data_IF_201466083949
#
_entry.id   IF_201466083949
#
_cell.length_a   1.000
_cell.length_b   1.000
_cell.length_c   1.000
_cell.angle_alpha   90.00
_cell.angle_beta   90.00
_cell.angle_gamma   90.00
#
_symmetry.space_group_name_H-M   'P 1'
#
loop_
_entity.id
_entity.type
_entity.pdbx_description
1 polymer ?
#
# COMPACT_ATOMS: atom_id res chain seq x y z
N UNK A 1 33.65 -1.59 17.20
CA UNK A 1 32.91 -1.08 17.30
C UNK A 1 32.81 -0.53 15.67
N UNK A 2 31.63 -1.48 15.35
CA UNK A 2 30.82 -0.98 14.13
C UNK A 2 29.79 0.36 14.05
N UNK A 3 29.86 1.04 13.38
CA UNK A 3 29.35 2.75 13.62
C UNK A 3 28.28 2.27 12.40
N UNK A 4 27.01 2.32 12.43
CA UNK A 4 25.96 2.36 11.85
C UNK A 4 25.36 3.87 11.14
N UNK A 5 25.42 3.77 9.78
CA UNK A 5 25.00 5.27 9.42
C UNK A 5 23.81 5.92 10.08
N UNK A 6 23.54 6.80 10.40
CA UNK A 6 22.40 7.45 10.85
C UNK A 6 21.37 6.92 9.34
N UNK A 7 20.05 7.17 9.67
CA UNK A 7 19.48 7.21 8.24
C UNK A 7 18.88 8.41 7.74
N UNK A 8 19.31 8.78 6.55
CA UNK A 8 19.18 10.28 5.99
C UNK A 8 17.59 11.01 6.01
N UNK A 9 17.31 12.12 6.23
CA UNK A 9 16.32 12.89 6.70
C UNK A 9 15.27 12.54 5.64
N UNK A 10 14.01 11.60 5.59
CA UNK A 10 13.14 11.56 4.87
C UNK A 10 12.22 13.10 4.39
N UNK A 11 11.77 13.62 3.34
CA UNK A 11 11.02 15.12 2.66
C UNK A 11 10.08 14.54 2.40
N UNK A 12 8.79 14.25 3.18
CA UNK A 12 7.67 13.76 2.34
C UNK A 12 7.46 15.42 1.15
N UNK A 13 6.80 14.70 0.25
CA UNK A 13 5.85 16.12 -0.78
C UNK A 13 4.58 15.58 -1.75
N UNK A 14 3.89 16.24 -1.02
CA UNK A 14 2.39 15.99 -1.54
C UNK A 14 1.70 15.89 -2.90
N UNK A 15 2.72 16.13 -3.85
CA UNK A 15 2.09 17.11 -5.22
C UNK A 15 1.59 15.87 -6.10
N UNK A 16 0.86 14.90 -6.27
CA UNK A 16 0.31 14.47 -7.25
C UNK A 16 -0.33 14.93 -8.65
N UNK A 17 0.27 15.86 -9.16
CA UNK A 17 -0.75 16.41 -9.69
C UNK A 17 -0.74 16.58 -11.11
N UNK A 18 -0.12 15.61 -11.95
CA UNK A 18 -0.18 15.20 -13.36
C UNK A 18 0.42 13.95 -13.94
N UNK A 19 -0.44 13.19 -14.09
CA UNK A 19 -0.02 11.64 -15.17
C UNK A 19 -0.57 12.47 -16.23
N UNK A 20 -0.02 11.77 -17.33
CA UNK A 20 -0.18 11.81 -18.81
C UNK A 20 -1.80 11.49 -19.19
N UNK A 21 -2.75 12.39 -19.37
CA UNK A 21 -4.22 12.11 -19.88
C UNK A 21 -4.20 11.34 -20.77
N UNK A 22 -5.03 10.21 -21.41
CA UNK A 22 -5.01 9.54 -22.29
C UNK A 22 -5.96 10.23 -23.58
N UNK A 23 -5.64 10.11 -24.57
CA UNK A 23 -6.22 10.40 -25.49
C UNK A 23 -7.92 10.44 -26.20
N UNK A 24 -8.54 11.35 -25.73
CA UNK A 24 -9.90 11.22 -25.98
C UNK A 24 -10.89 12.21 -24.82
N UNK A 25 -10.65 12.48 -23.50
CA UNK A 25 -11.90 12.57 -22.70
C UNK A 25 -12.05 14.08 -23.02
N UNK A 26 -12.95 14.64 -23.18
CA UNK A 26 -13.73 16.04 -23.23
C UNK A 26 -14.06 16.08 -21.79
N UNK A 27 -14.21 17.23 -21.40
CA UNK A 27 -15.06 17.72 -20.06
C UNK A 27 -16.54 17.11 -19.94
N UNK A 28 -16.80 16.85 -19.05
CA UNK A 28 -18.36 16.62 -18.58
C UNK A 28 -18.41 17.28 -17.28
N UNK A 29 -19.17 18.28 -16.47
CA UNK A 29 -19.50 18.76 -15.36
C UNK A 29 -19.84 17.45 -14.05
N UNK A 30 -19.41 17.59 -13.11
CA UNK A 30 -19.47 16.58 -12.10
C UNK A 30 -20.80 16.89 -11.26
N UNK A 31 -21.90 16.14 -11.67
CA UNK A 31 -22.64 15.83 -11.43
C UNK A 31 -22.86 14.97 -9.93
N UNK A 32 -23.41 15.47 -9.04
CA UNK A 32 -23.43 14.87 -7.73
C UNK A 32 -24.28 13.87 -7.75
N UNK A 33 -24.05 12.44 -7.56
CA UNK A 33 -24.92 11.41 -7.18
C UNK A 33 -24.72 11.13 -5.65
N UNK A 34 -25.55 11.69 -4.99
CA UNK A 34 -26.03 11.48 -3.73
C UNK A 34 -26.24 9.48 -3.51
N UNK A 35 -24.97 9.28 -3.38
CA UNK A 35 -25.04 7.97 -2.81
C UNK A 35 -24.93 7.93 -1.49
N UNK A 36 -25.58 7.05 -0.81
CA UNK A 36 -25.53 6.54 0.73
C UNK A 36 -24.56 6.03 1.68
N UNK A 37 -24.04 7.16 2.13
CA UNK A 37 -22.68 7.23 3.13
C UNK A 37 -23.07 6.50 4.34
N UNK A 38 -23.31 5.09 4.43
CA UNK A 38 -23.06 4.21 5.82
C UNK A 38 -21.96 3.50 5.83
N UNK A 39 -21.03 3.63 6.27
CA UNK A 39 -20.33 2.85 7.64
C UNK A 39 -19.39 2.18 7.84
N UNK A 40 -18.23 2.39 6.84
CA UNK A 40 -17.17 1.54 6.93
C UNK A 40 -15.63 2.20 7.14
N UNK A 41 -15.65 3.57 7.26
CA UNK A 41 -14.54 4.11 7.20
C UNK A 41 -14.07 5.41 8.14
N UNK A 42 -15.09 5.60 8.99
CA UNK A 42 -14.68 6.85 10.05
C UNK A 42 -13.76 5.96 10.93
N UNK A 43 -12.75 7.13 10.87
CA UNK A 43 -11.37 6.66 11.70
C UNK A 43 -11.49 6.43 13.38
N UNK A 44 -10.39 5.64 14.55
CA UNK A 44 -10.74 5.76 15.60
C UNK A 44 -11.86 4.18 16.35
N UNK A 45 -12.62 3.97 15.56
CA UNK A 45 -13.48 3.04 16.35
C UNK A 45 -12.75 1.59 15.45
N UNK A 46 -12.46 0.53 16.80
CA UNK A 46 -12.53 -0.96 16.47
C UNK A 46 -13.61 -1.15 16.14
N UNK A 47 -13.50 -2.15 15.19
CA UNK A 47 -14.97 -2.54 14.82
C UNK A 47 -15.44 -3.50 15.86
N UNK A 48 -16.22 -2.86 16.47
CA UNK A 48 -17.47 -3.48 17.50
C UNK A 48 -18.32 -4.50 16.82
N UNK A 49 -17.47 -5.83 17.24
CA UNK A 49 -18.12 -6.94 17.27
C UNK A 49 -17.96 -7.66 15.84
N UNK A 50 -17.80 -9.37 15.93
CA UNK A 50 -17.33 -10.07 15.33
C UNK A 50 -18.63 -9.67 13.39
N UNK A 51 -19.43 -9.43 13.79
CA UNK A 51 -19.90 -9.66 12.51
C UNK A 51 -19.90 -8.62 11.77
N UNK A 52 -19.75 -6.80 12.34
CA UNK A 52 -19.03 -6.11 11.93
C UNK A 52 -17.58 -5.88 11.17
N UNK A 53 -16.87 -6.86 11.69
CA UNK A 53 -15.43 -7.37 11.07
C UNK A 53 -15.82 -8.32 10.11
N UNK A 54 -17.15 -9.47 9.71
CA UNK A 54 -17.04 -10.35 8.73
C UNK A 54 -17.55 -9.21 7.91
N UNK A 55 -18.91 -8.03 7.85
CA UNK A 55 -19.19 -7.26 7.02
C UNK A 55 -18.13 -6.66 6.20
N UNK A 56 -16.97 -5.94 6.60
CA UNK A 56 -16.34 -4.89 6.68
C UNK A 56 -15.28 -6.03 5.56
N UNK A 57 -14.87 -7.33 6.30
CA UNK A 57 -14.00 -8.14 5.56
C UNK A 57 -14.60 -8.65 4.14
N UNK A 58 -15.76 -8.96 4.04
CA UNK A 58 -16.42 -9.16 2.69
C UNK A 58 -16.29 -7.59 1.45
N UNK A 59 -16.82 -6.63 2.06
CA UNK A 59 -16.54 -5.38 1.51
C UNK A 59 -15.19 -4.95 0.85
N UNK A 60 -14.52 -5.42 1.88
CA UNK A 60 -12.86 -5.70 1.26
C UNK A 60 -12.24 -6.59 0.83
N UNK A 61 -12.92 -7.94 0.16
CA UNK A 61 -12.87 -9.05 -0.39
C UNK A 61 -12.42 -8.32 -1.93
N UNK A 62 -13.07 -7.60 -2.22
CA UNK A 62 -13.04 -6.43 -3.47
C UNK A 62 -11.72 -5.62 -3.62
N UNK A 63 -10.93 -5.31 -2.45
CA UNK A 63 -10.54 -3.95 -2.63
C UNK A 63 -8.55 -4.59 -3.05
N UNK A 64 -7.97 -3.53 -3.83
CA UNK A 64 -6.75 -4.30 -4.74
C UNK A 64 -5.90 -3.51 -3.36
N UNK A 65 -4.50 -4.01 -4.02
CA UNK A 65 -3.73 -3.84 -3.19
C UNK A 65 -2.70 -4.09 -4.22
N UNK A 66 -1.28 -2.98 -4.74
CA UNK A 66 -0.35 -3.20 -5.49
C UNK A 66 0.87 -2.84 -5.07
N UNK A 67 2.08 -3.23 -5.47
CA UNK A 67 3.56 -3.20 -4.57
C UNK A 67 4.08 -2.56 -6.52
N UNK A 68 4.70 -1.36 -5.93
CA UNK A 68 5.60 -0.66 -7.20
C UNK A 68 6.87 -0.63 -6.89
N UNK A 69 7.37 -1.09 -8.07
CA UNK A 69 9.14 -0.52 -7.85
C UNK A 69 9.36 0.50 -8.52
N UNK A 70 9.71 1.57 -7.27
CA UNK A 70 10.00 3.03 -7.73
C UNK A 70 11.89 3.05 -7.85
N UNK A 71 12.36 3.15 -9.19
CA UNK A 71 13.02 3.51 -9.60
C UNK A 71 13.31 5.39 -9.43
N UNK A 72 14.10 5.47 -9.03
CA UNK A 72 14.45 7.24 -8.92
C UNK A 72 15.74 7.21 -9.71
N UNK A 73 15.62 8.75 -10.72
CA UNK A 73 16.93 9.02 -11.74
C UNK A 73 17.82 8.52 -10.60
N UNK A 74 19.11 8.08 -11.54
CA UNK A 74 20.91 8.73 -10.35
C UNK A 74 20.89 10.09 -10.22
N UNK A 75 22.11 11.04 -9.53
CA UNK A 75 21.51 11.77 -9.05
C UNK A 75 22.23 12.15 -10.29
N UNK A 76 21.86 13.42 -10.46
CA UNK A 76 22.15 14.46 -11.82
C UNK A 76 23.03 15.60 -11.46
N UNK A 77 23.91 15.38 -12.53
CA UNK A 77 25.56 16.76 -12.19
C UNK A 77 25.33 17.65 -11.56
N UNK A 78 23.99 18.45 -11.46
CA UNK A 78 22.87 19.11 -10.70
C UNK A 78 23.23 19.11 -9.11
N UNK A 79 23.57 17.94 -8.76
CA UNK A 79 23.70 17.38 -7.40
C UNK A 79 22.29 17.21 -6.48
N UNK A 80 21.35 17.08 -7.51
CA UNK A 80 19.99 16.51 -6.70
C UNK A 80 19.91 15.51 -6.46
N UNK A 81 20.14 14.75 -5.23
CA UNK A 81 20.34 13.21 -4.33
C UNK A 81 18.52 12.92 -4.31
N UNK A 82 18.52 11.97 -4.66
CA UNK A 82 16.90 11.29 -4.72
C UNK A 82 17.26 11.10 -3.09
N UNK A 83 15.81 11.56 -2.86
CA UNK A 83 15.42 12.05 -1.17
C UNK A 83 15.33 10.25 -0.43
N UNK A 84 15.09 9.63 -1.35
CA UNK A 84 14.74 7.97 -1.09
C UNK A 84 15.35 7.35 -1.70
N UNK A 85 16.25 7.26 -2.82
CA UNK A 85 16.70 6.60 -3.80
C UNK A 85 15.38 5.19 -4.91
N UNK A 86 15.74 3.79 -5.10
CA UNK A 86 14.92 3.09 -5.59
C UNK A 86 14.46 2.41 -4.07
N UNK A 87 13.35 1.91 -4.46
CA UNK A 87 12.25 1.63 -3.17
C UNK A 87 10.96 0.92 -3.99
N UNK A 88 10.42 0.87 -2.97
CA UNK A 88 8.82 -0.40 -3.34
C UNK A 88 7.97 0.38 -2.66
N UNK A 89 6.78 0.72 -2.87
CA UNK A 89 5.86 1.15 -2.73
C UNK A 89 4.83 0.24 -2.70
N UNK A 90 4.39 -0.12 -1.08
CA UNK A 90 2.88 -0.79 -1.04
C UNK A 90 1.52 0.63 -0.70
N UNK A 91 0.67 -0.51 -2.09
CA UNK A 91 -0.48 0.32 -1.80
C UNK A 91 -1.86 -0.30 -1.55
N UNK A 92 -2.64 0.51 -1.33
CA UNK A 92 -3.60 -0.34 -0.60
C UNK A 92 -4.95 0.22 -0.94
N UNK A 93 -6.15 0.18 -1.57
CA UNK A 93 -7.01 1.23 -2.19
C UNK A 93 -8.06 1.10 -0.80
N UNK A 94 -8.50 2.48 -0.88
CA UNK A 94 -9.38 3.06 0.39
C UNK A 94 -10.21 4.14 -0.34
N UNK A 95 -11.69 4.48 -0.12
CA UNK A 95 -12.29 5.63 -0.37
C UNK A 95 -11.62 6.93 -0.65
N UNK A 96 -10.85 7.13 0.57
CA UNK A 96 -9.92 8.32 -0.11
C UNK A 96 -8.48 8.31 -0.84
N UNK A 97 -8.48 7.10 -1.50
CA UNK A 97 -7.25 7.09 -1.91
C UNK A 97 -6.58 5.93 -2.23
N UNK A 98 -5.42 5.62 -2.23
CA UNK A 98 -4.31 4.18 -1.89
C UNK A 98 -3.77 4.87 -0.47
N UNK A 99 -3.58 3.70 0.16
CA UNK A 99 -3.02 4.19 1.53
C UNK A 99 -1.49 3.68 1.15
N UNK A 100 -0.13 4.00 1.25
CA UNK A 100 0.78 3.88 0.42
C UNK A 100 1.82 3.50 1.80
N UNK A 101 2.93 2.71 2.00
CA UNK A 101 4.44 2.78 2.52
C UNK A 101 5.24 2.64 1.79
N UNK A 102 6.21 3.46 2.15
CA UNK A 102 7.63 2.70 0.98
C UNK A 102 8.86 1.91 2.27
N UNK A 103 9.15 0.93 1.04
CA UNK A 103 10.30 0.02 1.43
C UNK A 103 11.72 0.08 0.98
N UNK A 104 12.58 0.20 1.21
CA UNK A 104 14.39 0.28 0.68
C UNK A 104 14.37 -1.70 0.03
N UNK A 105 13.67 -2.55 0.52
CA UNK A 105 13.84 -3.64 -0.02
C UNK A 105 12.38 -3.96 -0.43
N UNK A 106 12.01 -5.12 -0.84
CA UNK A 106 10.79 -6.00 -0.98
C UNK A 106 11.05 -7.39 -0.43
N UNK A 107 10.01 -7.87 0.59
CA UNK A 107 10.11 -9.23 0.55
C UNK A 107 9.60 -10.06 -0.60
N UNK A 108 10.25 -11.26 -0.73
CA UNK A 108 10.06 -12.19 -1.83
C UNK A 108 8.52 -12.62 -1.39
N UNK A 109 7.62 -13.15 -2.47
CA UNK A 109 6.14 -14.08 -2.41
C UNK A 109 5.97 -14.63 -1.60
N UNK A 110 6.90 -15.50 -1.02
CA UNK A 110 7.38 -16.72 -0.29
C UNK A 110 8.75 -16.59 1.06
N UNK A 111 8.53 -15.33 1.14
CA UNK A 111 9.22 -14.58 2.60
C UNK A 111 8.25 -14.18 3.59
N UNK A 112 8.86 -14.56 4.21
CA UNK A 112 7.87 -13.76 5.59
C UNK A 112 9.14 -13.24 6.13
N UNK A 113 8.74 -12.26 6.60
CA UNK A 113 9.89 -11.19 7.55
C UNK A 113 9.09 -9.68 8.14
N UNK A 114 10.04 -8.84 8.24
CA UNK A 114 9.85 -7.52 8.88
C UNK A 114 10.63 -6.19 7.86
N UNK A 115 10.10 -5.36 7.65
CA UNK A 115 10.82 -4.00 6.72
C UNK A 115 10.84 -3.40 7.69
N UNK A 116 11.48 -2.05 8.01
CA UNK A 116 11.44 -0.67 7.93
C UNK A 116 10.52 -0.08 6.97
N UNK A 117 9.43 0.74 6.99
CA UNK A 117 8.60 1.44 6.30
C UNK A 117 8.16 2.70 6.54
N UNK A 118 7.89 3.74 6.08
CA UNK A 118 7.48 4.93 6.06
C UNK A 118 6.53 5.19 4.98
N UNK A 119 5.52 5.99 6.02
CA UNK A 119 4.02 6.16 5.45
C UNK A 119 3.82 7.36 4.19
N UNK A 120 3.59 7.34 3.43
CA UNK A 120 3.34 8.43 2.21
C UNK A 120 1.82 8.94 2.14
N UNK A 121 1.65 10.27 1.69
CA UNK A 121 0.34 11.06 1.43
C UNK A 121 -0.56 9.89 0.14
N UNK A 122 -1.82 10.25 0.53
CA UNK A 122 -2.43 9.21 -0.11
C UNK A 122 -2.09 9.84 -1.85
N UNK A 123 -2.15 8.41 -2.61
CA UNK A 123 -2.05 8.10 -3.83
C UNK A 123 -3.28 7.99 -4.69
N UNK A 124 -3.03 8.16 -5.67
CA UNK A 124 -4.22 8.05 -6.36
C UNK A 124 -4.69 6.84 -6.90
N UNK A 125 -6.22 6.26 -6.87
CA UNK A 125 -6.30 4.87 -7.48
C UNK A 125 -5.65 4.34 -8.47
N UNK A 126 -5.67 5.14 -9.75
CA UNK A 126 -4.98 5.27 -11.10
C UNK A 126 -3.77 3.92 -10.72
N UNK A 127 -3.04 4.49 -9.66
CA UNK A 127 -1.60 3.72 -9.40
C UNK A 127 -1.65 2.05 -9.80
N UNK A 128 -2.69 2.11 -8.82
CA UNK A 128 -3.00 0.13 -9.08
C UNK A 128 -3.08 -0.59 -10.24
N UNK A 129 -2.69 0.18 -11.74
CA UNK A 129 -3.26 -0.16 -13.17
C UNK A 129 -2.23 0.94 -13.60
N UNK A 130 -1.16 1.91 -13.14
CA UNK A 130 -0.03 2.74 -14.10
C UNK A 130 1.58 1.85 -13.41
N UNK A 131 2.01 1.86 -14.62
CA UNK A 131 3.28 1.65 -14.74
C UNK A 131 4.19 3.04 -15.94
N UNK A 132 5.33 3.17 -15.60
CA UNK A 132 6.29 4.38 -16.56
C UNK A 132 6.45 5.48 -15.42
N UNK A 133 6.46 6.47 -16.42
CA UNK A 133 7.21 7.72 -15.68
C UNK A 133 6.48 8.31 -14.72
N UNK A 134 7.14 9.14 -13.74
CA UNK A 134 6.83 9.50 -12.31
C UNK A 134 7.11 11.17 -12.84
N UNK A 135 5.93 11.94 -12.83
CA UNK A 135 5.47 13.36 -13.29
C UNK A 135 7.20 13.94 -12.40
N UNK A 136 7.75 15.31 -13.39
CA UNK A 136 8.64 16.41 -12.66
C UNK A 136 10.07 15.44 -12.15
N UNK A 137 10.33 14.61 -12.79
CA UNK A 137 11.60 13.73 -12.98
C UNK A 137 11.55 12.93 -11.69
N UNK A 138 10.82 12.23 -11.11
CA UNK A 138 10.90 11.49 -9.92
C UNK A 138 11.04 9.74 -10.58
N UNK A 139 11.81 9.87 -11.52
CA UNK A 139 11.48 8.25 -12.17
C UNK A 139 10.89 7.93 -12.45
N UNK A 140 10.72 6.50 -12.69
CA UNK A 140 9.56 5.35 -13.11
C UNK A 140 9.33 4.54 -11.93
N UNK A 141 7.82 4.00 -12.47
CA UNK A 141 7.41 2.73 -11.26
C UNK A 141 7.01 1.44 -12.16
N UNK A 142 7.09 0.96 -11.87
CA UNK A 142 6.87 -0.75 -12.49
C UNK A 142 5.95 -1.65 -11.66
N UNK A 143 5.31 -2.31 -12.20
CA UNK A 143 4.29 -2.84 -10.99
C UNK A 143 5.21 -4.78 -11.08
N UNK A 144 5.17 -4.79 -9.21
CA UNK A 144 5.92 -5.86 -9.03
C UNK A 144 4.86 -7.63 -8.56
N UNK A 145 4.18 -6.80 -8.06
CA UNK A 145 3.18 -7.55 -7.28
C UNK A 145 1.69 -6.80 -7.39
N UNK A 146 0.88 -7.17 -7.56
CA UNK A 146 -0.40 -7.43 -7.75
C UNK A 146 -1.65 -8.09 -6.68
N UNK A 147 -2.88 -7.66 -6.27
CA UNK A 147 -3.89 -8.93 -5.68
C UNK A 147 -4.88 -8.09 -5.29
N UNK A 148 -5.26 -8.59 -4.20
CA UNK A 148 -6.62 -8.28 -3.12
C UNK A 148 -6.73 -8.54 -1.91
N UNK A 149 -7.07 -7.89 -1.46
CA UNK A 149 -6.93 -7.76 0.18
C UNK A 149 -7.85 -7.98 1.01
N UNK A 150 -8.35 -8.30 2.56
CA UNK A 150 -9.10 -8.07 2.98
C UNK A 150 -8.78 -7.53 4.24
N UNK A 151 -9.29 -6.44 4.74
CA UNK A 151 -9.11 -5.29 5.94
C UNK A 151 -9.45 -6.50 6.97
N UNK A 152 -8.29 -6.25 7.99
CA UNK A 152 -8.59 -6.86 9.08
C UNK A 152 -9.00 -6.14 10.33
N UNK A 153 -7.72 -4.66 10.51
CA UNK A 153 -7.85 -3.90 11.31
C UNK A 153 -7.30 -2.60 10.87
N UNK A 154 -7.89 -1.16 11.40
CA UNK A 154 -7.41 0.07 10.84
C UNK A 154 -7.22 1.47 11.54
N UNK A 155 -6.74 1.64 12.33
CA UNK A 155 -6.66 2.79 13.32
C UNK A 155 -5.31 3.49 12.50
N UNK A 156 -4.98 4.42 13.75
CA UNK A 156 -3.80 5.59 13.30
C UNK A 156 -2.37 4.95 13.52
N UNK A 157 -1.80 3.98 14.56
CA UNK A 157 -1.18 3.21 14.21
C UNK A 157 -0.62 2.08 13.98
N UNK A 158 -1.85 1.48 13.27
CA UNK A 158 -2.24 0.05 13.17
C UNK A 158 -2.74 -0.26 11.64
N UNK A 159 -2.29 -0.76 10.63
CA UNK A 159 -2.76 -1.57 9.56
C UNK A 159 -2.85 -2.73 9.31
N UNK A 160 -3.84 -3.57 9.30
CA UNK A 160 -3.98 -4.91 8.94
C UNK A 160 -4.57 -5.91 8.04
N UNK A 161 -4.08 -6.77 6.99
CA UNK A 161 -4.75 -7.04 5.81
C UNK A 161 -4.52 -8.50 6.25
N UNK A 162 -5.85 -9.70 5.53
CA UNK A 162 -4.93 -10.59 4.32
C UNK A 162 -5.21 -10.42 2.89
N UNK A 163 -3.83 -10.72 2.16
CA UNK A 163 -3.61 -10.36 1.32
C UNK A 163 -3.87 -12.12 0.19
N UNK A 164 -4.02 -11.58 -0.61
CA UNK A 164 -4.42 -13.06 -1.74
C UNK A 164 -4.35 -12.50 -3.50
N UNK A 165 -4.15 -13.58 -3.94
CA UNK A 165 -3.38 -13.04 -5.51
C UNK A 165 -2.04 -13.33 -5.36
N UNK A 166 -1.52 -12.05 -5.67
CA UNK A 166 -0.01 -12.42 -5.71
C UNK A 166 0.80 -12.35 -4.77
N UNK A 167 0.22 -12.72 -3.52
CA UNK A 167 0.57 -13.10 -2.21
C UNK A 167 -0.03 -13.60 -1.62
N UNK A 168 -0.25 -14.57 -0.64
CA UNK A 168 -0.58 -15.32 0.13
C UNK A 168 -0.54 -14.87 1.49
N UNK A 169 -0.78 -14.44 2.23
CA UNK A 169 -0.54 -14.43 3.85
C UNK A 169 -1.35 -12.79 4.71
N UNK A 170 -1.06 -12.32 5.79
CA UNK A 170 -1.23 -11.96 6.64
C UNK A 170 0.18 -10.58 6.62
N UNK A 171 -0.54 -9.06 6.18
CA UNK A 171 0.23 -8.28 6.45
C UNK A 171 0.08 -7.41 7.76
N UNK A 172 1.48 -7.13 8.28
CA UNK A 172 1.01 -5.91 9.50
C UNK A 172 1.54 -5.10 9.61
N UNK A 173 0.97 -3.73 9.41
CA UNK A 173 2.16 -2.64 9.40
C UNK A 173 1.52 -1.23 10.71
N UNK A 174 3.02 -1.43 11.44
CA UNK A 174 2.71 -0.84 12.49
C UNK A 174 3.24 0.07 12.93
N UNK A 175 2.88 1.47 13.40
CA UNK A 175 3.80 3.02 13.90
C UNK A 175 4.99 2.37 15.22
N UNK A 176 6.34 2.69 14.45
CA UNK A 176 7.21 2.49 15.09
C UNK A 176 7.38 3.52 16.15
N UNK A 177 7.96 3.06 17.82
CA UNK A 177 8.56 4.13 18.49
C UNK A 177 9.15 4.90 18.52
N UNK A 178 10.38 5.01 17.01
CA UNK A 178 11.37 5.42 17.00
C UNK A 178 11.07 6.66 16.92
N UNK A 179 12.26 7.53 16.63
CA UNK A 179 12.24 8.73 17.28
C UNK A 179 11.87 10.23 16.40
N UNK A 180 11.14 9.54 15.01
CA UNK A 180 10.17 10.47 14.05
C UNK A 180 9.04 9.54 13.81
N UNK A 181 8.11 10.49 13.67
CA UNK A 181 6.65 10.27 13.44
C UNK A 181 6.07 9.71 12.55
N UNK A 182 7.14 9.24 11.23
CA UNK A 182 7.19 8.39 9.96
C UNK A 182 7.85 6.95 10.22
N UNK A 183 8.60 6.98 10.87
CA UNK A 183 8.58 4.88 11.21
C UNK A 183 7.65 4.27 11.00
N UNK A 184 7.56 3.45 10.44
CA UNK A 184 6.26 2.18 10.19
C UNK A 184 7.32 0.80 10.47
N UNK A 185 6.73 -0.07 10.66
CA UNK A 185 7.21 -1.58 10.55
C UNK A 185 6.15 -2.14 9.63
N UNK A 186 7.15 -2.86 8.85
CA UNK A 186 5.94 -3.64 7.74
C UNK A 186 6.54 -5.15 8.45
N UNK A 187 5.17 -5.79 9.13
CA UNK A 187 5.49 -7.57 9.27
C UNK A 187 4.78 -7.90 7.99
N UNK A 188 5.08 -9.44 7.23
CA UNK A 188 4.63 -10.23 6.55
C UNK A 188 4.75 -11.71 7.13
N UNK A 189 3.63 -12.49 7.15
CA UNK A 189 3.80 -13.86 7.73
C UNK A 189 2.96 -14.00 6.85
N UNK A 190 3.49 -15.72 6.45
CA UNK A 190 2.82 -16.13 5.17
C UNK A 190 1.80 -17.06 6.00
N UNK A 191 0.41 -17.29 5.75
CA UNK A 191 -0.45 -17.65 6.42
C UNK A 191 -0.79 -19.15 5.30
N UNK A 192 -0.73 -20.34 6.45
CA UNK A 192 -0.63 -21.85 5.39
C UNK A 192 -1.79 -21.69 4.46
N UNK A 193 -2.01 -22.02 3.50
CA UNK A 193 -3.01 -22.32 2.54
C UNK A 193 -4.25 -23.81 3.21
N UNK A 194 -5.07 -22.98 3.44
CA UNK A 194 -5.74 -24.52 4.32
C UNK A 194 -6.11 -25.58 3.55
N UNK A 195 -5.60 -26.62 3.82
CA UNK A 195 -5.96 -27.57 2.64
C UNK A 195 -7.43 -27.33 2.10
N UNK A 196 -7.61 -27.07 1.11
CA UNK A 196 -9.09 -27.52 0.76
C UNK A 196 -9.42 -28.52 0.87
N UNK A 197 -10.55 -28.74 1.53
CA UNK A 197 -10.99 -30.22 2.11
C UNK A 197 -10.93 -31.44 0.88
N UNK A 198 -10.77 -31.96 1.04
CA UNK A 198 -10.59 -33.03 0.08
C UNK A 198 -11.32 -33.86 0.98
N UNK A 199 -12.22 -33.76 1.41
CA UNK A 199 -13.66 -34.76 1.87
C UNK A 199 -14.70 -35.50 0.85
N UNK A 200 -14.67 -36.47 0.45
CA UNK A 200 -15.47 -37.54 0.41
C UNK A 200 -14.78 -37.44 -1.39
N UNK A 201 -13.96 -38.21 -1.80
CA UNK A 201 -14.78 -39.01 -2.73
C UNK A 201 -13.99 -40.90 -2.41
N UNK A 202 -14.84 -41.61 -1.52
CA UNK A 202 -14.58 -42.88 -1.62
C UNK A 202 -15.96 -43.49 -2.40
N UNK A 203 -15.58 -44.44 -3.20
CA UNK A 203 -15.66 -45.38 -3.65
C UNK A 203 -15.78 -46.46 -3.42
#
# INVERSE_FOLDING_TARGET
>A
MTSFPLPVAWTLNSDDRKLPRRPGESHAPAAAAEISTTGLWRGDAPLANAAAREAARADSESLRYVVLFHRWPAATADGFTAARGDHYDWMFESPEGLLTWATERRLSADEAGVLEAIELPLHRTAYLDYEGPVSRNRGEVRRVESGRFCLITRTVDRFEVDLRGGREGRLRITRGHLVDDLSWRLEFRIQPVADSNVADARW
#
